data_IF_623386347614
#
_entry.id   IF_623386347614
#
_cell.length_a   1.000
_cell.length_b   1.000
_cell.length_c   1.000
_cell.angle_alpha   90.00
_cell.angle_beta   90.00
_cell.angle_gamma   90.00
#
_symmetry.space_group_name_H-M   'P 1'
#
loop_
_entity.id
_entity.type
_entity.pdbx_description
1 polymer ?
#
# COMPACT_ATOMS: atom_id res chain seq x y z
N UNK A 1 0.86 -19.27 -18.08
CA UNK A 1 1.79 -17.83 -17.37
C UNK A 1 1.44 -17.98 -15.55
N UNK A 2 2.48 -18.68 -15.32
CA UNK A 2 2.13 -18.90 -13.72
C UNK A 2 2.40 -17.37 -12.63
N UNK A 3 1.69 -16.99 -12.60
CA UNK A 3 1.80 -15.81 -11.46
C UNK A 3 3.07 -16.37 -9.99
N UNK A 4 3.96 -15.97 -9.85
CA UNK A 4 5.25 -16.19 -9.31
C UNK A 4 4.25 -15.85 -7.70
N UNK A 5 3.76 -17.00 -7.01
CA UNK A 5 3.64 -17.27 -6.09
C UNK A 5 4.83 -16.39 -4.90
N UNK A 6 4.77 -15.74 -3.85
CA UNK A 6 5.86 -15.10 -3.21
C UNK A 6 6.60 -16.11 -1.88
N UNK A 7 7.37 -16.68 -1.96
CA UNK A 7 7.77 -18.28 -1.11
C UNK A 7 7.38 -17.49 0.64
N UNK A 8 6.87 -18.34 1.18
CA UNK A 8 6.34 -18.15 2.38
C UNK A 8 7.69 -17.77 3.34
N UNK A 9 7.67 -16.18 3.66
CA UNK A 9 8.76 -15.62 4.92
C UNK A 9 9.60 -14.28 4.38
N UNK A 10 9.59 -14.03 2.68
CA UNK A 10 10.21 -12.94 2.52
C UNK A 10 9.19 -11.40 2.93
N UNK A 11 9.34 -10.87 3.77
CA UNK A 11 8.56 -9.68 3.72
C UNK A 11 9.32 -8.44 2.67
N UNK A 12 8.49 -8.26 1.85
CA UNK A 12 8.95 -7.32 0.59
C UNK A 12 8.34 -6.39 0.07
N UNK A 13 6.58 -6.36 0.50
CA UNK A 13 5.75 -6.02 -0.27
C UNK A 13 5.33 -4.75 0.06
N UNK A 14 5.73 -3.55 -0.14
CA UNK A 14 5.26 -2.29 -0.26
C UNK A 14 4.20 -2.05 -1.15
N UNK A 15 2.66 -1.14 -0.17
CA UNK A 15 1.43 -1.10 -0.41
C UNK A 15 1.25 0.13 -0.51
N UNK A 16 1.09 0.88 -2.32
CA UNK A 16 0.62 2.26 -1.91
C UNK A 16 -0.53 2.18 -2.06
N UNK A 17 -0.89 3.64 -1.45
CA UNK A 17 -2.21 3.96 -0.36
C UNK A 17 -2.80 5.38 -0.79
N UNK A 18 -3.83 5.23 -1.54
CA UNK A 18 -4.41 6.77 -1.85
C UNK A 18 -5.70 6.74 -1.29
N UNK A 19 -5.98 7.36 -0.05
CA UNK A 19 -7.31 7.74 0.34
C UNK A 19 -8.07 9.44 -0.33
N UNK A 20 -9.26 9.42 0.36
CA UNK A 20 -9.66 10.92 0.49
C UNK A 20 -9.12 11.34 1.66
N UNK A 21 -9.74 12.47 1.88
CA UNK A 21 -9.15 13.53 3.34
C UNK A 21 -10.18 12.64 4.18
N UNK A 22 -9.89 12.43 5.25
CA UNK A 22 -10.52 12.45 6.70
C UNK A 22 -11.11 10.29 6.92
N UNK A 23 -11.23 9.53 5.55
CA UNK A 23 -11.02 8.25 5.62
C UNK A 23 -10.69 7.75 7.01
N UNK A 24 -11.17 7.04 7.31
CA UNK A 24 -10.95 6.08 8.91
C UNK A 24 -9.79 5.34 8.44
N UNK A 25 -8.97 4.97 9.19
CA UNK A 25 -7.88 4.13 9.44
C UNK A 25 -8.50 2.47 9.26
N UNK A 26 -9.46 2.00 10.11
CA UNK A 26 -10.28 0.81 9.71
C UNK A 26 -10.62 0.58 8.31
N UNK A 27 -10.86 1.77 7.78
CA UNK A 27 -11.56 1.40 5.94
C UNK A 27 -10.40 1.11 5.33
N UNK A 28 -8.69 1.75 5.86
CA UNK A 28 -7.77 1.87 5.36
C UNK A 28 -7.63 0.45 5.24
N UNK A 29 -6.99 -0.32 6.80
CA UNK A 29 -6.74 -1.51 6.79
C UNK A 29 -7.77 -2.58 6.73
N UNK A 30 -8.79 -2.65 6.09
CA UNK A 30 -9.77 -3.42 5.70
C UNK A 30 -9.63 -3.18 4.32
N UNK A 31 -9.54 -2.39 4.00
CA UNK A 31 -9.21 -2.34 2.21
C UNK A 31 -7.70 -3.15 2.19
N UNK A 32 -6.43 -2.93 2.50
CA UNK A 32 -5.29 -3.40 2.55
C UNK A 32 -5.57 -4.87 2.75
N UNK A 33 -5.81 -5.32 3.84
CA UNK A 33 -6.60 -6.74 3.79
C UNK A 33 -6.86 -7.86 2.89
N UNK A 34 -8.28 -7.18 2.28
CA UNK A 34 -9.15 -7.20 1.35
C UNK A 34 -8.35 -7.85 -0.12
N UNK A 35 -7.44 -6.56 -0.28
CA UNK A 35 -6.54 -6.55 -1.58
C UNK A 35 -6.10 -7.75 -1.51
N UNK A 36 -5.01 -8.05 -0.29
CA UNK A 36 -3.91 -8.81 0.12
C UNK A 36 -4.40 -9.96 -0.18
N UNK A 37 -5.57 -10.37 0.23
CA UNK A 37 -5.98 -11.83 0.71
C UNK A 37 -6.55 -12.47 -0.24
N UNK A 38 -7.40 -11.42 -1.19
CA UNK A 38 -7.94 -11.13 -3.06
C UNK A 38 -6.70 -11.99 -3.92
N UNK A 39 -5.19 -11.72 -3.24
CA UNK A 39 -4.16 -11.81 -4.43
C UNK A 39 -3.51 -13.48 -4.00
N UNK A 40 -4.17 -13.51 -2.53
CA UNK A 40 -3.26 -15.07 -1.64
C UNK A 40 -1.98 -14.39 -1.02
N UNK A 41 -1.78 -12.80 -0.47
CA UNK A 41 -0.66 -12.38 0.64
C UNK A 41 -1.22 -12.20 1.33
N UNK A 42 -0.13 -12.15 2.55
CA UNK A 42 -0.37 -12.29 3.81
C UNK A 42 -0.51 -10.40 4.33
N UNK A 43 -0.77 -9.88 5.18
CA UNK A 43 -0.57 -8.93 5.88
C UNK A 43 0.48 -8.63 6.79
N UNK A 44 1.66 -9.89 6.38
CA UNK A 44 2.75 -9.81 7.88
C UNK A 44 4.11 -9.93 6.93
N UNK A 45 3.16 -10.09 5.10
CA UNK A 45 4.46 -9.60 4.42
C UNK A 45 4.74 -8.55 3.90
N UNK A 46 3.88 -6.80 4.28
CA UNK A 46 4.07 -5.55 4.49
C UNK A 46 4.74 -5.21 4.98
N UNK A 47 6.35 -4.41 4.10
CA UNK A 47 7.35 -3.64 5.08
C UNK A 47 6.94 -2.53 5.12
N UNK A 48 5.77 -1.66 4.35
CA UNK A 48 5.72 -0.48 3.91
C UNK A 48 4.66 0.03 3.63
N UNK A 49 4.10 1.15 3.85
CA UNK A 49 2.78 2.03 3.18
C UNK A 49 3.39 2.93 2.59
N UNK A 50 3.37 3.11 0.91
CA UNK A 50 3.83 4.35 0.30
C UNK A 50 2.38 4.95 -0.35
N UNK A 51 2.81 6.56 -0.10
CA UNK A 51 1.65 7.37 -0.15
C UNK A 51 2.66 9.01 -1.12
N UNK A 52 1.27 9.89 -1.44
CA UNK A 52 2.24 11.16 -1.83
C UNK A 52 2.50 12.13 -0.78
N UNK A 53 3.33 12.52 -1.00
CA UNK A 53 3.46 13.82 0.02
C UNK A 53 2.13 14.66 0.86
N UNK A 54 1.56 15.08 -0.35
CA UNK A 54 0.28 15.45 -0.13
C UNK A 54 -0.76 15.05 1.23
N UNK A 55 -0.46 13.27 1.21
CA UNK A 55 -0.89 12.88 2.36
C UNK A 55 -0.54 11.89 3.20
N UNK A 56 0.99 12.20 3.48
CA UNK A 56 1.59 11.53 4.37
C UNK A 56 1.44 11.85 5.67
N UNK A 57 0.89 12.68 6.22
CA UNK A 57 -0.31 12.95 7.85
C UNK A 57 -1.50 12.59 7.53
N UNK A 58 -1.96 11.40 6.44
CA UNK A 58 -3.62 11.60 6.25
C UNK A 58 -3.69 10.57 7.90
N UNK A 59 -4.58 10.82 8.56
CA UNK A 59 -4.74 9.82 9.75
C UNK A 59 -4.98 8.86 9.44
N UNK A 60 -5.96 8.57 8.62
CA UNK A 60 -6.69 7.22 8.13
C UNK A 60 -5.23 6.26 7.63
N UNK A 61 -4.25 7.15 6.73
CA UNK A 61 -2.98 5.99 6.43
C UNK A 61 -1.95 5.90 7.32
N UNK A 62 -1.73 6.83 8.07
CA UNK A 62 -0.84 6.73 9.34
C UNK A 62 -1.55 5.67 10.17
N UNK A 63 -2.72 5.78 10.90
CA UNK A 63 -3.50 4.67 11.21
C UNK A 63 -3.44 3.05 10.88
N UNK A 64 -3.71 3.39 10.29
CA UNK A 64 -3.30 1.82 9.39
C UNK A 64 -2.22 1.28 9.04
N UNK A 65 -0.92 2.16 8.60
CA UNK A 65 0.17 1.85 8.62
C UNK A 65 0.55 1.47 10.23
N UNK A 66 -0.16 2.03 11.00
CA UNK A 66 0.62 1.81 12.84
C UNK A 66 0.26 0.48 13.27
N UNK A 67 -1.20 0.16 12.56
CA UNK A 67 -2.12 -1.12 13.01
C UNK A 67 -1.30 -2.49 12.40
N UNK A 68 -0.71 -2.18 11.05
CA UNK A 68 -0.02 -3.32 10.33
C UNK A 68 1.47 -3.35 11.08
N UNK A 69 2.13 -2.06 11.55
CA UNK A 69 2.90 -2.25 12.67
C UNK A 69 4.35 -1.54 11.64
N UNK A 70 4.20 -0.75 10.47
CA UNK A 70 4.87 -0.79 9.21
C UNK A 70 4.96 0.70 9.29
N UNK A 71 6.20 1.58 8.59
CA UNK A 71 6.35 2.79 8.15
C UNK A 71 5.48 3.26 7.43
N UNK A 72 5.20 4.40 7.06
CA UNK A 72 4.77 5.42 6.25
C UNK A 72 5.93 6.37 5.37
N UNK A 73 6.15 6.00 3.91
CA UNK A 73 7.26 6.50 3.00
C UNK A 73 6.53 7.30 2.03
N UNK A 74 6.56 8.99 2.04
CA UNK A 74 5.99 9.77 0.91
C UNK A 74 6.84 9.63 0.18
N UNK A 75 6.31 9.97 -1.18
CA UNK A 75 7.02 10.44 -1.98
C UNK A 75 6.29 11.69 -3.09
N UNK A 76 7.07 12.69 -3.28
CA UNK A 76 7.00 13.84 -4.22
C UNK A 76 6.10 13.64 -5.37
N UNK A 77 5.07 14.61 -5.57
CA UNK A 77 4.00 14.30 -6.75
C UNK A 77 4.95 14.35 -7.93
N UNK A 78 5.77 15.02 -8.08
CA UNK A 78 6.78 15.20 -9.39
C UNK A 78 7.52 13.81 -9.37
N UNK A 79 7.94 13.16 -8.35
CA UNK A 79 8.88 12.06 -8.34
C UNK A 79 7.30 11.17 -8.92
N UNK A 80 6.78 10.63 -8.76
CA UNK A 80 5.40 9.66 -8.86
C UNK A 80 4.76 10.01 -10.09
N UNK A 81 4.75 11.36 -11.31
CA UNK A 81 4.60 11.70 -11.77
C UNK A 81 5.60 11.00 -13.38
N UNK A 82 6.77 11.02 -12.92
CA UNK A 82 8.03 10.76 -14.00
C UNK A 82 7.97 9.19 -13.75
N UNK A 83 7.15 8.52 -13.10
CA UNK A 83 7.03 6.94 -13.19
C UNK A 83 6.09 6.30 -14.25
N UNK A 84 6.53 5.53 -15.00
CA UNK A 84 5.70 5.15 -15.97
C UNK A 84 5.38 3.79 -15.55
N UNK A 85 4.03 4.05 -15.78
CA UNK A 85 2.84 3.32 -15.60
C UNK A 85 2.52 2.42 -16.58
N UNK A 86 2.82 0.94 -16.60
CA UNK A 86 2.50 0.46 -17.44
C UNK A 86 1.00 0.84 -17.94
N UNK A 87 0.95 1.06 -18.93
CA UNK A 87 -0.05 0.98 -20.07
C UNK A 87 -1.05 -0.44 -20.49
N UNK A 88 -1.58 -0.68 -19.36
CA UNK A 88 -2.12 -2.13 -19.82
C UNK A 88 -3.43 -2.11 -20.64
N UNK A 89 -3.38 -2.62 -21.73
CA UNK A 89 -4.18 -3.12 -22.69
C UNK A 89 -5.84 -3.04 -22.17
N UNK A 90 -6.43 -2.72 -22.96
CA UNK A 90 -7.88 -2.82 -22.51
C UNK A 90 -8.21 -4.44 -22.41
#
# INVERSE_FOLDING_TARGET
MTTPTPEPGVRNLVVGVGARRGVPADEVYGLIEAVLRGAGLRMADVVEVATVDAKADEPGIVGAAARLGVAVRSHPAAALAGVRVPKDRK
#
